data_IF_394591626192
#
_entry.id   IF_394591626192
#
_cell.length_a   1.000
_cell.length_b   1.000
_cell.length_c   1.000
_cell.angle_alpha   90.00
_cell.angle_beta   90.00
_cell.angle_gamma   90.00
#
_symmetry.space_group_name_H-M   'P 1'
#
loop_
_entity.id
_entity.type
_entity.pdbx_description
1 polymer ?
#
# COMPACT_ATOMS: atom_id res chain seq x y z
N UNK A 1 3.51 18.69 6.52
CA UNK A 1 3.06 18.75 5.13
C UNK A 1 3.59 17.58 4.38
N UNK A 2 2.35 17.13 3.40
CA UNK A 2 2.41 15.74 3.04
C UNK A 2 3.89 16.06 1.67
N UNK A 3 4.73 14.68 1.80
CA UNK A 3 5.09 14.56 0.75
C UNK A 3 4.61 13.77 -0.47
N UNK A 4 4.63 15.01 -1.66
CA UNK A 4 4.06 13.88 -2.82
C UNK A 4 4.97 14.09 -4.06
N UNK A 5 5.17 12.77 -4.10
CA UNK A 5 6.08 12.34 -4.95
C UNK A 5 5.46 12.24 -6.83
N UNK A 6 5.49 12.81 -7.78
CA UNK A 6 5.30 12.31 -8.95
C UNK A 6 6.10 11.60 -9.89
N UNK A 7 5.05 10.82 -10.00
CA UNK A 7 5.85 9.55 -11.06
C UNK A 7 5.70 9.55 -12.32
N UNK A 8 6.90 9.24 -12.98
CA UNK A 8 6.75 9.74 -14.81
C UNK A 8 7.51 8.53 -15.17
N UNK A 9 7.91 7.23 -14.53
CA UNK A 9 8.58 5.84 -15.00
C UNK A 9 7.51 5.09 -14.24
N UNK A 10 7.33 3.30 -14.97
CA UNK A 10 7.09 2.78 -14.36
C UNK A 10 7.76 1.80 -13.70
N UNK A 11 9.36 1.79 -13.94
CA UNK A 11 9.94 1.22 -13.81
C UNK A 11 10.37 1.97 -12.16
N UNK A 12 9.64 3.03 -12.12
CA UNK A 12 10.31 3.74 -10.49
C UNK A 12 10.16 2.42 -9.49
N UNK A 13 10.83 2.23 -8.37
CA UNK A 13 11.20 1.21 -7.77
C UNK A 13 9.70 1.59 -6.53
N UNK A 14 9.70 3.09 -5.74
CA UNK A 14 8.43 3.27 -5.56
C UNK A 14 6.96 2.81 -5.91
N UNK A 15 7.06 2.28 -6.98
CA UNK A 15 5.94 1.46 -7.27
C UNK A 15 6.08 0.16 -7.00
N UNK A 16 7.09 -0.66 -6.54
CA UNK A 16 7.02 -2.31 -6.51
C UNK A 16 6.10 -2.43 -5.32
N UNK A 17 5.46 -1.89 -4.62
CA UNK A 17 4.59 -2.62 -3.49
C UNK A 17 3.42 -2.46 -3.81
N UNK A 18 3.26 -1.33 -4.57
CA UNK A 18 1.76 -1.38 -5.82
C UNK A 18 1.42 -2.15 -6.70
N UNK A 19 2.63 -2.20 -7.70
CA UNK A 19 2.71 -2.85 -9.25
C UNK A 19 3.26 -4.34 -9.49
N UNK A 20 3.99 -4.59 -8.34
CA UNK A 20 5.16 -5.90 -8.17
C UNK A 20 4.44 -7.01 -7.12
N UNK A 21 4.07 -6.70 -6.07
CA UNK A 21 3.91 -8.05 -5.00
C UNK A 21 2.20 -7.89 -5.22
N UNK A 22 1.64 -9.28 -4.93
CA UNK A 22 0.48 -9.48 -5.00
C UNK A 22 0.14 -9.54 -3.58
N UNK A 23 -1.29 -9.17 -3.25
CA UNK A 23 -1.49 -9.05 -1.66
C UNK A 23 -1.53 -9.96 -0.90
N UNK A 24 -1.15 -11.42 -1.61
CA UNK A 24 -0.92 -11.83 -0.46
C UNK A 24 0.69 -12.37 -0.45
N UNK A 25 1.46 -11.75 -1.17
CA UNK A 25 2.76 -11.59 -0.42
C UNK A 25 2.99 -10.30 0.16
N UNK A 26 2.08 -9.11 0.14
CA UNK A 26 2.31 -8.17 0.92
C UNK A 26 1.87 -8.03 2.20
N UNK A 27 1.03 -9.35 2.56
CA UNK A 27 0.95 -9.73 3.90
C UNK A 27 1.37 -10.57 4.93
N UNK A 28 2.93 -10.48 4.15
CA UNK A 28 3.59 -11.43 4.99
C UNK A 28 3.38 -12.72 5.48
N UNK A 29 3.36 -13.93 5.12
CA UNK A 29 3.13 -14.89 6.16
C UNK A 29 4.19 -14.96 7.42
N UNK A 30 5.39 -15.25 7.00
CA UNK A 30 5.98 -15.30 7.94
C UNK A 30 6.72 -13.93 9.30
N UNK A 31 6.42 -13.09 8.75
CA UNK A 31 6.25 -11.83 9.59
C UNK A 31 5.48 -10.85 9.62
N UNK A 32 4.15 -11.34 9.73
CA UNK A 32 2.57 -10.95 9.69
C UNK A 32 2.44 -9.58 10.35
N UNK A 33 3.42 -8.63 11.26
CA UNK A 33 3.68 -7.57 11.66
C UNK A 33 4.07 -6.88 11.19
N UNK A 34 4.96 -7.41 9.84
CA UNK A 34 5.48 -6.60 9.04
C UNK A 34 4.69 -6.42 7.46
N UNK A 35 3.13 -6.78 7.35
CA UNK A 35 2.55 -6.93 6.51
C UNK A 35 1.78 -6.08 6.48
N UNK A 36 1.61 -5.40 5.02
CA UNK A 36 0.71 -4.62 4.52
C UNK A 36 -0.44 -4.77 3.84
N UNK A 37 -1.44 -3.74 3.96
CA UNK A 37 -2.86 -3.79 2.85
C UNK A 37 -2.70 -2.63 2.23
N UNK A 38 -3.50 -2.32 0.95
CA UNK A 38 -3.04 -1.90 0.03
C UNK A 38 -5.06 -1.17 0.44
N UNK A 39 -5.10 -0.37 0.84
CA UNK A 39 -6.74 0.20 0.58
C UNK A 39 -6.71 1.10 -0.64
N UNK A 40 -7.69 0.59 -1.61
CA UNK A 40 -7.88 2.03 -2.52
C UNK A 40 -9.50 2.46 -2.75
N UNK A 41 -9.80 3.04 -3.04
CA UNK A 41 -10.67 4.19 -3.12
C UNK A 41 -11.25 5.10 -2.25
N UNK A 42 -11.72 6.40 -1.86
CA UNK A 42 -12.04 7.34 -0.94
C UNK A 42 -13.27 6.74 0.16
N UNK A 43 -14.03 5.49 -0.23
CA UNK A 43 -15.45 4.32 0.62
C UNK A 43 -14.19 3.90 1.97
N UNK A 44 -12.86 2.95 0.66
CA UNK A 44 -12.58 2.36 2.05
C UNK A 44 -11.76 2.41 2.38
N UNK A 45 -10.72 3.87 2.13
CA UNK A 45 -9.75 4.40 3.21
C UNK A 45 -10.38 5.01 4.17
N UNK A 46 -11.75 5.79 3.75
CA UNK A 46 -12.18 6.71 5.25
C UNK A 46 -12.83 5.46 5.62
N UNK A 47 -12.87 4.05 5.60
CA UNK A 47 -13.52 2.99 6.91
C UNK A 47 -12.27 2.66 7.27
N UNK A 48 -11.02 2.07 6.60
CA UNK A 48 -9.66 2.01 7.28
C UNK A 48 -9.72 2.77 8.07
N UNK A 49 -9.39 4.36 7.79
CA UNK A 49 -8.86 5.17 8.96
C UNK A 49 -10.41 5.58 10.25
N UNK A 50 -11.38 4.94 10.13
CA UNK A 50 -12.34 5.16 10.93
C UNK A 50 -12.12 3.41 11.92
N UNK A 51 -11.51 2.94 11.18
CA UNK A 51 -11.62 1.20 12.04
C UNK A 51 -9.88 1.55 12.99
N UNK A 52 -9.05 2.39 12.80
CA UNK A 52 -7.60 2.63 13.54
C UNK A 52 -6.98 2.10 12.74
N UNK A 53 -6.50 1.67 11.74
CA UNK A 53 -5.64 1.09 10.85
C UNK A 53 -4.86 2.54 10.59
#
# INVERSE_FOLDING_TARGET
>A
MPNVIEITDFAAPELDVYARLTQAQLRSRLEPEKGIFIAESPKVIARALDAGY
#
